data_IF_135945405485
#
_entry.id   IF_135945405485
#
_cell.length_a   1.000
_cell.length_b   1.000
_cell.length_c   1.000
_cell.angle_alpha   90.00
_cell.angle_beta   90.00
_cell.angle_gamma   90.00
#
_symmetry.space_group_name_H-M   'P 1'
#
loop_
_entity.id
_entity.type
_entity.pdbx_description
1 polymer ?
#
# COMPACT_ATOMS: atom_id res chain seq x y z
N UNK A 1 -8.03 27.12 15.86
CA UNK A 1 -6.73 27.54 16.20
C UNK A 1 -6.73 26.41 17.58
N UNK A 2 -5.70 25.75 17.94
CA UNK A 2 -5.07 25.01 19.13
C UNK A 2 -5.02 26.03 20.51
N UNK A 3 -5.33 25.36 21.40
CA UNK A 3 -5.70 26.47 22.54
C UNK A 3 -3.68 26.98 23.02
N UNK A 4 -2.88 26.11 22.02
CA UNK A 4 -1.63 26.67 23.02
C UNK A 4 -0.78 26.27 21.52
N UNK A 5 0.39 27.13 21.62
CA UNK A 5 1.38 27.17 20.32
C UNK A 5 2.09 26.11 20.95
N UNK A 6 2.15 24.44 19.78
CA UNK A 6 2.88 23.57 19.91
C UNK A 6 4.78 23.71 19.23
N UNK A 7 5.44 23.85 20.47
CA UNK A 7 6.67 24.12 20.05
C UNK A 7 7.42 22.84 19.34
N UNK A 8 8.16 22.54 18.23
CA UNK A 8 8.52 21.62 17.66
C UNK A 8 9.77 21.22 18.20
N UNK A 9 10.72 22.47 19.24
CA UNK A 9 11.88 21.31 19.72
C UNK A 9 11.87 21.24 21.01
N UNK A 10 10.67 21.30 21.74
CA UNK A 10 10.36 20.24 22.34
C UNK A 10 10.21 18.57 21.85
N UNK A 11 9.36 18.39 20.79
CA UNK A 11 9.79 17.24 20.22
C UNK A 11 10.71 16.65 19.81
N UNK A 12 11.32 17.31 19.10
CA UNK A 12 12.65 17.45 18.15
C UNK A 12 13.78 17.16 18.90
N UNK A 13 14.15 17.88 19.99
CA UNK A 13 15.06 17.25 21.34
C UNK A 13 14.63 15.33 21.74
N UNK A 14 13.62 15.63 21.76
CA UNK A 14 13.38 13.88 22.67
C UNK A 14 13.43 12.39 21.67
N UNK A 15 13.73 12.73 19.87
CA UNK A 15 13.50 11.89 18.84
C UNK A 15 14.51 12.49 18.06
N UNK A 16 14.79 11.43 17.63
CA UNK A 16 16.45 11.09 16.12
C UNK A 16 15.84 11.56 15.28
N UNK A 17 14.68 12.08 14.71
CA UNK A 17 13.67 12.00 13.31
C UNK A 17 13.45 13.54 13.53
N UNK A 18 12.83 13.97 12.06
CA UNK A 18 12.48 15.43 11.34
C UNK A 18 11.23 15.57 12.28
N UNK A 19 10.68 16.37 12.32
CA UNK A 19 9.40 16.68 13.15
C UNK A 19 8.75 18.12 12.14
N UNK A 20 7.61 17.67 11.78
CA UNK A 20 7.17 19.06 11.31
C UNK A 20 5.47 19.00 11.69
N UNK A 21 5.37 20.67 12.27
CA UNK A 21 3.73 20.48 12.38
C UNK A 21 3.08 20.85 11.13
N UNK A 22 2.18 20.41 10.47
CA UNK A 22 1.18 20.30 9.70
C UNK A 22 -0.41 21.52 10.35
N UNK A 23 -0.65 22.37 9.82
CA UNK A 23 -1.80 23.46 10.08
C UNK A 23 -3.33 22.47 9.59
N UNK A 24 -2.75 21.74 8.18
CA UNK A 24 -4.31 21.08 7.82
C UNK A 24 -3.27 19.63 7.48
N UNK A 25 -4.70 18.62 7.60
CA UNK A 25 -4.90 17.51 7.90
C UNK A 25 -4.14 16.86 6.14
N UNK A 26 -2.70 16.15 6.14
CA UNK A 26 -2.45 15.53 4.71
C UNK A 26 -3.68 14.81 3.95
N UNK A 27 -3.52 14.63 2.27
CA UNK A 27 -4.01 13.77 1.89
C UNK A 27 -3.56 12.23 2.04
N UNK A 28 -4.28 11.48 2.74
CA UNK A 28 -3.54 10.21 2.94
C UNK A 28 -4.42 9.30 2.05
N UNK A 29 -3.51 8.83 1.14
CA UNK A 29 -4.13 7.34 0.27
C UNK A 29 -3.92 5.71 0.66
N UNK A 30 -4.34 5.36 0.24
CA UNK A 30 -4.06 3.90 0.24
C UNK A 30 -3.51 3.86 -0.81
N UNK A 31 -2.19 2.32 -0.87
CA UNK A 31 -2.14 1.86 -1.71
C UNK A 31 -1.41 0.51 -1.90
N UNK A 32 -2.02 -0.63 -2.80
CA UNK A 32 -1.55 -1.88 -2.52
C UNK A 32 0.06 -1.75 -1.97
N UNK A 33 0.46 -2.44 -1.15
CA UNK A 33 2.14 -2.92 -0.51
C UNK A 33 2.25 -4.16 -1.42
N UNK A 34 1.92 -5.08 -0.87
CA UNK A 34 2.10 -6.47 -1.83
C UNK A 34 0.98 -7.08 -1.76
N UNK A 35 1.07 -7.77 -2.94
CA UNK A 35 -0.16 -9.27 -3.35
C UNK A 35 0.80 -10.50 -3.30
N UNK A 36 0.55 -10.86 -2.24
CA UNK A 36 1.10 -12.28 -1.77
C UNK A 36 0.19 -13.56 -2.13
N UNK A 37 0.72 -14.54 -3.49
CA UNK A 37 0.31 -15.52 -4.17
C UNK A 37 -0.26 -16.68 -3.44
N UNK A 38 -1.69 -16.65 -3.32
CA UNK A 38 -1.81 -18.21 -3.05
C UNK A 38 -1.67 -19.15 -3.58
N UNK A 39 -0.41 -19.92 -3.41
CA UNK A 39 0.06 -21.20 -4.10
C UNK A 39 -0.79 -22.33 -4.38
N UNK A 40 -1.24 -22.66 -3.15
CA UNK A 40 -2.43 -23.46 -3.43
C UNK A 40 -3.51 -23.49 -4.71
N UNK A 41 -3.70 -22.39 -4.81
CA UNK A 41 -4.55 -22.39 -5.30
C UNK A 41 -3.98 -21.71 -7.15
N UNK A 42 -3.08 -20.90 -7.43
CA UNK A 42 -2.84 -20.82 -8.89
C UNK A 42 -1.50 -21.81 -8.89
N UNK A 43 -1.08 -22.40 -8.10
CA UNK A 43 0.19 -23.92 -8.52
C UNK A 43 -0.84 -24.60 -9.00
N UNK A 44 -1.53 -25.45 -8.86
CA UNK A 44 -2.32 -26.12 -9.71
C UNK A 44 -2.93 -25.79 -10.93
N UNK A 45 -3.39 -24.73 -11.04
CA UNK A 45 -4.29 -23.45 -11.84
C UNK A 45 -3.17 -23.61 -13.25
N UNK A 46 -1.92 -23.32 -12.94
CA UNK A 46 -1.38 -22.23 -13.81
C UNK A 46 0.26 -23.71 -13.88
N UNK A 47 0.87 -24.88 -13.23
CA UNK A 47 1.82 -25.38 -13.11
C UNK A 47 3.13 -24.56 -13.35
N UNK A 48 3.43 -25.10 -14.62
CA UNK A 48 5.01 -24.39 -14.76
C UNK A 48 4.76 -22.66 -15.03
N UNK A 49 3.89 -21.69 -15.60
CA UNK A 49 3.33 -20.85 -15.71
C UNK A 49 3.07 -20.01 -13.79
N UNK A 50 2.91 -20.47 -12.75
CA UNK A 50 2.64 -20.19 -11.80
C UNK A 50 4.01 -18.81 -11.88
N UNK A 51 4.88 -18.40 -11.72
CA UNK A 51 6.13 -17.99 -11.63
C UNK A 51 5.82 -17.05 -12.05
N UNK A 52 5.67 -17.64 -13.90
CA UNK A 52 5.14 -15.72 -14.35
C UNK A 52 3.69 -14.98 -14.03
N UNK A 53 2.77 -15.56 -13.63
CA UNK A 53 1.79 -14.82 -13.45
C UNK A 53 1.92 -14.17 -12.06
N UNK A 54 2.71 -15.13 -11.14
CA UNK A 54 3.20 -13.79 -10.10
C UNK A 54 4.03 -12.90 -10.09
N UNK A 55 4.81 -12.95 -11.50
CA UNK A 55 5.78 -11.76 -11.71
C UNK A 55 4.87 -10.75 -12.31
N UNK A 56 4.14 -10.96 -13.21
CA UNK A 56 3.29 -10.69 -13.79
C UNK A 56 2.21 -9.32 -13.06
N UNK A 57 1.81 -9.90 -12.52
CA UNK A 57 0.93 -8.90 -11.34
C UNK A 57 1.65 -8.63 -10.02
N UNK A 58 2.72 -8.81 -9.71
CA UNK A 58 3.54 -8.31 -8.71
C UNK A 58 4.33 -6.97 -9.32
N UNK A 59 4.44 -7.17 -10.91
CA UNK A 59 5.30 -5.83 -11.72
C UNK A 59 4.23 -4.88 -12.32
N UNK A 60 2.95 -4.92 -12.11
CA UNK A 60 1.46 -4.10 -12.08
C UNK A 60 2.33 -3.04 -11.55
N UNK A 61 1.77 -1.53 -12.50
CA UNK A 61 2.03 -0.31 -11.69
C UNK A 61 1.21 -0.25 -10.21
N UNK A 62 1.41 1.03 -9.92
CA UNK A 62 0.62 1.19 -8.25
C UNK A 62 -0.67 1.31 -8.64
N UNK A 63 -1.39 2.40 -9.70
CA UNK A 63 -2.89 2.39 -9.86
C UNK A 63 -3.47 1.20 -10.47
N UNK A 64 -2.74 -0.06 -11.28
CA UNK A 64 -3.06 -1.21 -11.55
C UNK A 64 -3.37 -2.17 -10.71
N UNK A 65 -2.57 -2.17 -9.63
CA UNK A 65 -2.81 -3.17 -8.38
C UNK A 65 -4.04 -2.48 -7.66
N UNK A 66 -4.07 -0.64 -7.52
CA UNK A 66 -5.22 -0.63 -7.02
C UNK A 66 -6.60 -1.37 -7.81
N UNK A 67 -6.62 -0.87 -9.09
CA UNK A 67 -7.57 -1.41 -9.80
C UNK A 67 -8.20 -2.86 -9.93
N UNK A 68 -6.45 -3.44 -9.90
CA UNK A 68 -6.61 -5.08 -9.75
C UNK A 68 -7.79 -5.36 -9.07
N UNK A 69 -7.52 -4.76 -7.71
CA UNK A 69 -7.87 -5.25 -6.38
C UNK A 69 -9.48 -4.75 -6.21
N UNK A 70 -9.75 -3.77 -6.91
CA UNK A 70 -11.44 -2.98 -6.79
C UNK A 70 -11.80 -3.65 -7.93
N UNK A 71 -11.74 -4.13 -9.01
CA UNK A 71 -12.34 -4.34 -10.45
C UNK A 71 -12.28 -6.29 -9.66
N UNK A 72 -11.28 -6.61 -9.42
CA UNK A 72 -11.73 -8.30 -8.54
C UNK A 72 -10.64 -9.52 -9.41
N UNK A 73 -10.69 -8.71 -10.74
CA UNK A 73 -9.24 -9.74 -11.99
C UNK A 73 -9.22 -8.46 -12.79
N UNK A 74 -8.34 -9.27 -13.33
CA UNK A 74 -7.05 -8.42 -14.48
C UNK A 74 -6.93 -9.66 -15.89
N UNK A 75 -7.10 -9.22 -17.03
CA UNK A 75 -6.72 -9.99 -17.76
C UNK A 75 -5.28 -9.83 -18.14
N UNK A 76 -4.20 -10.98 -18.23
CA UNK A 76 -3.73 -11.04 -18.90
C UNK A 76 -2.74 -11.58 -19.93
N UNK A 77 -1.65 -11.52 -20.93
CA UNK A 77 -1.63 -12.48 -21.53
C UNK A 77 -0.10 -12.72 -21.78
N UNK A 78 0.19 -14.15 -21.89
CA UNK A 78 1.55 -14.99 -21.74
C UNK A 78 1.05 -16.26 -22.99
N UNK A 79 2.53 -16.30 -23.47
CA UNK A 79 2.50 -17.01 -24.44
C UNK A 79 1.06 -17.11 -25.82
N UNK A 80 0.97 -15.60 -25.63
CA UNK A 80 -0.27 -15.06 -26.47
C UNK A 80 -1.30 -16.09 -26.12
N UNK A 81 -1.65 -16.63 -24.94
CA UNK A 81 -2.64 -16.79 -24.73
C UNK A 81 -3.41 -15.96 -23.69
N UNK A 82 -4.41 -15.50 -23.95
CA UNK A 82 -5.17 -14.84 -22.56
C UNK A 82 -5.36 -15.63 -21.04
N UNK A 83 -5.61 -15.16 -20.30
CA UNK A 83 -5.72 -15.35 -18.75
C UNK A 83 -6.75 -14.45 -17.99
N UNK A 84 -7.42 -15.08 -17.63
CA UNK A 84 -8.09 -13.80 -16.21
C UNK A 84 -7.34 -14.28 -14.80
N UNK A 85 -6.84 -13.56 -14.42
CA UNK A 85 -6.03 -13.56 -13.01
C UNK A 85 -7.07 -13.02 -11.80
N UNK A 86 -7.31 -13.36 -11.13
CA UNK A 86 -8.73 -12.91 -9.80
C UNK A 86 -8.07 -12.47 -8.90
N UNK A 87 -8.32 -11.53 -8.04
CA UNK A 87 -7.92 -10.49 -7.07
C UNK A 87 -7.54 -11.44 -5.74
N UNK A 88 -8.63 -12.54 -5.40
CA UNK A 88 -9.09 -13.28 -4.61
C UNK A 88 -7.76 -14.54 -4.68
N UNK A 89 -7.24 -14.97 -5.44
CA UNK A 89 -6.03 -15.73 -5.33
C UNK A 89 -4.92 -14.89 -4.57
N UNK A 90 -5.02 -14.04 -4.41
CA UNK A 90 -4.00 -13.11 -3.76
C UNK A 90 -3.98 -12.62 -2.11
N UNK A 91 -3.46 -12.81 -0.99
CA UNK A 91 -3.53 -11.93 0.09
C UNK A 91 -3.23 -10.62 -0.60
N UNK A 92 -3.69 -9.61 0.03
CA UNK A 92 -3.43 -8.57 -0.56
C UNK A 92 -3.00 -7.62 0.98
N UNK A 93 -1.76 -7.50 1.34
CA UNK A 93 -1.53 -5.76 2.15
C UNK A 93 -1.60 -4.72 1.69
N UNK A 94 -2.32 -3.87 1.78
CA UNK A 94 -2.34 -2.48 1.69
C UNK A 94 -1.71 -1.57 2.99
N UNK A 95 -1.19 -0.30 2.60
CA UNK A 95 -0.67 0.86 3.27
C UNK A 95 -1.39 2.28 3.04
N UNK A 96 -0.72 2.66 3.88
CA UNK A 96 -1.44 4.03 4.26
C UNK A 96 -0.22 4.90 3.56
N UNK A 97 -0.34 5.94 2.48
CA UNK A 97 1.10 6.70 2.27
C UNK A 97 0.67 8.43 1.92
N UNK A 98 1.31 8.91 2.53
CA UNK A 98 1.63 10.25 2.24
C UNK A 98 2.49 10.91 1.38
N UNK A 99 1.99 12.15 0.64
CA UNK A 99 2.84 12.43 -1.07
C UNK A 99 3.91 11.35 -1.24
N UNK A 100 3.09 10.01 -1.14
CA UNK A 100 3.86 8.96 -2.11
C UNK A 100 4.55 8.06 -1.04
N UNK A 101 4.89 8.68 0.51
CA UNK A 101 5.72 8.10 1.45
C UNK A 101 4.57 7.10 2.32
N UNK A 102 5.09 5.71 2.73
CA UNK A 102 4.40 5.10 3.73
C UNK A 102 4.68 5.67 5.11
N UNK A 103 3.33 5.59 5.63
CA UNK A 103 3.22 6.20 7.06
C UNK A 103 2.68 5.19 7.79
N UNK A 104 2.51 5.24 9.00
CA UNK A 104 1.76 4.71 10.66
C UNK A 104 1.09 5.96 10.76
N UNK A 105 0.00 5.86 10.97
CA UNK A 105 -0.87 6.86 11.77
C UNK A 105 -1.69 6.64 13.20
N UNK A 106 -1.09 7.42 14.52
CA UNK A 106 -1.46 7.12 15.52
C UNK A 106 -2.19 8.06 15.97
N UNK A 107 -3.62 8.23 16.68
CA UNK A 107 -4.72 9.12 17.30
C UNK A 107 -4.26 8.96 18.69
N UNK A 108 -4.19 10.38 19.27
CA UNK A 108 -4.07 10.24 20.25
C UNK A 108 -4.66 11.87 21.27
N UNK A 109 -6.21 11.52 21.45
CA UNK A 109 -6.83 12.76 21.31
C UNK A 109 -6.97 13.61 20.64
N UNK A 110 -6.73 14.62 20.50
CA UNK A 110 -7.46 15.07 19.76
C UNK A 110 -6.40 15.61 18.08
N UNK A 111 -4.90 14.76 18.55
CA UNK A 111 -3.78 15.24 17.80
C UNK A 111 -3.68 13.73 17.27
N UNK A 112 -3.46 14.00 15.80
CA UNK A 112 -2.98 12.43 14.62
C UNK A 112 -1.54 12.82 14.35
N UNK A 113 -1.25 11.75 14.86
CA UNK A 113 0.49 11.39 14.97
C UNK A 113 0.89 10.87 13.32
N UNK A 114 1.62 10.93 12.40
CA UNK A 114 2.41 10.56 10.73
C UNK A 114 3.43 10.20 11.23
N UNK A 115 3.75 9.10 11.06
CA UNK A 115 5.01 8.27 11.27
C UNK A 115 5.76 7.90 9.84
N UNK A 116 6.38 8.12 9.07
CA UNK A 116 7.11 7.57 7.88
C UNK A 116 8.11 5.97 8.19
N UNK A 117 7.61 4.80 7.49
CA UNK A 117 7.65 3.88 7.86
C UNK A 117 9.05 3.33 6.81
#
# INVERSE_FOLDING_TARGET
HLPYEVDVRDISGAINAKVEILDVLPDVKLRVKKLKPKFGIIGPMFKDKTKEIVNLVNNLSEDDKMEFVEKGEIEVNLDGQKYTIKSEWFDVEMEKVVEGKAIESVEIGDVTLFIEV
#
